data_IF_568018137670
#
_entry.id   IF_568018137670
#
_cell.length_a   1.000
_cell.length_b   1.000
_cell.length_c   1.000
_cell.angle_alpha   90.00
_cell.angle_beta   90.00
_cell.angle_gamma   90.00
#
_symmetry.space_group_name_H-M   'P 1'
#
loop_
_entity.id
_entity.type
_entity.pdbx_description
1 polymer ?
#
# COMPACT_ATOMS: atom_id res chain seq x y z
N UNK A 1 -6.39 -5.97 -18.96
CA UNK A 1 -7.49 -6.86 -19.44
C UNK A 1 -8.86 -6.61 -19.69
N UNK A 2 -9.58 -6.43 -18.58
CA UNK A 2 -10.98 -6.32 -18.00
C UNK A 2 -11.82 -5.01 -19.46
N UNK A 3 -11.13 -4.35 -19.64
CA UNK A 3 -11.16 -3.47 -20.76
C UNK A 3 -11.30 -3.50 -21.68
N UNK A 4 -10.48 -4.60 -22.76
CA UNK A 4 -10.76 -5.40 -23.52
C UNK A 4 -11.85 -6.11 -23.96
N UNK A 5 -12.58 -6.60 -23.20
CA UNK A 5 -13.81 -7.37 -22.70
C UNK A 5 -14.71 -6.24 -22.54
N UNK A 6 -15.13 -5.64 -22.42
CA UNK A 6 -16.26 -4.49 -21.54
C UNK A 6 -16.26 -3.52 -22.63
N UNK A 7 -15.58 -3.02 -23.44
CA UNK A 7 -15.08 -2.40 -24.79
C UNK A 7 -15.69 -0.82 -24.18
N UNK A 8 -16.24 -0.04 -24.97
CA UNK A 8 -17.16 1.18 -23.90
C UNK A 8 -18.46 1.35 -23.62
N UNK A 9 -19.04 -0.13 -23.43
CA UNK A 9 -20.41 0.09 -22.69
C UNK A 9 -20.38 0.03 -21.40
N UNK A 10 -19.14 -0.08 -20.71
CA UNK A 10 -18.95 -0.22 -19.61
C UNK A 10 -17.48 0.82 -18.99
N UNK A 11 -17.71 1.24 -17.76
CA UNK A 11 -16.67 2.18 -17.20
C UNK A 11 -16.14 1.30 -16.35
N UNK A 12 -14.52 0.37 -16.60
CA UNK A 12 -13.81 -0.07 -15.57
C UNK A 12 -13.27 1.18 -14.65
N UNK A 13 -13.44 1.22 -13.34
CA UNK A 13 -13.31 2.14 -12.18
C UNK A 13 -11.78 1.75 -11.44
N UNK A 14 -11.13 2.39 -11.43
CA UNK A 14 -9.78 1.86 -10.52
C UNK A 14 -10.14 2.33 -9.26
N UNK A 15 -10.77 1.41 -8.14
CA UNK A 15 -10.44 1.77 -6.41
C UNK A 15 -9.44 2.58 -5.72
N UNK A 16 -8.31 2.35 -6.42
CA UNK A 16 -7.03 2.81 -5.56
C UNK A 16 -6.71 3.93 -6.03
N UNK A 17 -7.00 4.72 -7.05
CA UNK A 17 -7.11 6.53 -7.72
C UNK A 17 -8.13 6.89 -6.44
N UNK A 18 -9.47 6.25 -6.32
CA UNK A 18 -10.76 7.03 -5.40
C UNK A 18 -10.67 6.92 -3.86
N UNK A 19 -9.74 5.76 -3.83
CA UNK A 19 -9.00 5.41 -2.32
C UNK A 19 -8.29 6.44 -1.98
N UNK A 20 -6.72 7.12 -2.42
CA UNK A 20 -5.86 7.72 -2.71
C UNK A 20 -6.49 8.64 -2.65
N UNK A 21 -7.18 9.79 -3.24
CA UNK A 21 -8.00 10.78 -2.92
C UNK A 21 -8.72 10.90 -1.88
N UNK A 22 -8.97 10.09 -1.62
CA UNK A 22 -9.87 9.93 -0.26
C UNK A 22 -9.34 9.87 1.36
N UNK A 23 -7.73 9.49 0.82
CA UNK A 23 -6.42 9.27 1.60
C UNK A 23 -6.25 10.87 2.16
N UNK A 24 -6.35 11.88 1.05
CA UNK A 24 -5.58 13.09 0.61
C UNK A 24 -6.37 14.28 1.59
N UNK A 25 -7.68 13.92 0.98
CA UNK A 25 -8.73 14.58 1.79
C UNK A 25 -8.64 14.68 3.13
N UNK A 26 -8.52 13.35 3.46
CA UNK A 26 -9.01 12.76 5.58
C UNK A 26 -7.28 13.62 5.85
N UNK A 27 -6.41 13.28 5.45
CA UNK A 27 -4.92 13.73 6.01
C UNK A 27 -5.01 15.53 6.00
N UNK A 28 -5.92 16.02 4.88
CA UNK A 28 -5.66 17.42 4.60
C UNK A 28 -6.39 18.30 5.96
N UNK A 29 -7.98 17.60 5.66
CA UNK A 29 -8.82 18.10 6.72
C UNK A 29 -8.43 17.69 8.57
N UNK A 30 -7.66 16.64 8.41
CA UNK A 30 -6.90 16.68 10.19
C UNK A 30 -5.09 17.20 10.40
N UNK A 31 -5.18 17.97 9.21
CA UNK A 31 -3.86 18.74 9.37
C UNK A 31 -3.02 17.56 9.57
N UNK A 32 -2.90 16.71 9.10
CA UNK A 32 -1.57 15.50 8.95
C UNK A 32 -0.81 15.27 7.43
N UNK A 33 -0.79 16.33 6.70
CA UNK A 33 -0.06 16.15 5.46
C UNK A 33 1.21 16.66 5.57
N UNK A 34 2.21 16.01 5.32
CA UNK A 34 3.54 16.00 5.30
C UNK A 34 4.04 17.61 5.50
N UNK A 35 4.47 17.96 6.24
CA UNK A 35 5.08 19.77 5.81
C UNK A 35 5.87 19.78 4.92
N UNK A 36 6.39 18.92 4.47
CA UNK A 36 7.84 19.18 3.71
C UNK A 36 7.69 18.24 2.21
N UNK A 37 8.64 18.74 1.21
CA UNK A 37 8.71 18.05 0.01
C UNK A 37 9.88 16.69 0.49
N UNK A 38 9.92 15.68 1.51
CA UNK A 38 10.72 14.97 1.98
C UNK A 38 10.70 13.83 0.92
N UNK A 39 11.38 13.01 0.47
CA UNK A 39 11.53 12.11 -0.13
C UNK A 39 10.58 10.66 1.08
N UNK A 40 9.87 10.46 0.25
CA UNK A 40 9.14 9.33 0.62
C UNK A 40 9.61 8.37 1.67
N UNK A 41 9.73 7.53 2.60
CA UNK A 41 10.26 6.65 3.10
C UNK A 41 9.24 5.18 3.09
N UNK A 42 9.14 4.59 2.19
CA UNK A 42 8.31 3.31 2.21
C UNK A 42 9.12 1.99 2.81
N UNK A 43 8.54 1.08 3.85
CA UNK A 43 8.93 0.15 4.46
C UNK A 43 7.79 -0.91 4.30
N UNK A 44 7.77 -2.35 3.36
CA UNK A 44 6.96 -3.25 3.07
C UNK A 44 7.08 -4.10 3.48
N UNK A 45 6.10 -5.20 4.19
CA UNK A 45 5.65 -6.32 5.71
C UNK A 45 4.77 -7.19 4.78
N UNK A 46 5.50 -8.29 4.45
CA UNK A 46 4.81 -9.37 4.29
C UNK A 46 4.94 -10.74 5.55
N UNK A 47 3.47 -11.55 5.33
CA UNK A 47 3.43 -12.50 5.70
C UNK A 47 3.85 -13.76 5.18
N UNK A 48 3.74 -13.61 4.08
CA UNK A 48 4.14 -14.42 2.92
C UNK A 48 5.64 -14.40 2.58
N UNK A 49 6.16 -15.48 1.49
CA UNK A 49 7.68 -14.84 1.04
C UNK A 49 7.83 -14.00 0.26
N UNK A 50 8.53 -13.10 0.90
CA UNK A 50 9.22 -11.77 0.12
C UNK A 50 9.63 -12.10 -1.55
N UNK A 51 10.37 -13.13 -1.97
CA UNK A 51 10.55 -13.12 -3.20
C UNK A 51 9.58 -13.21 -4.16
N UNK A 52 8.67 -14.08 -3.77
CA UNK A 52 7.54 -14.42 -4.55
C UNK A 52 6.60 -12.87 -4.63
N UNK A 53 6.18 -12.15 -3.44
CA UNK A 53 5.84 -10.78 -3.42
C UNK A 53 6.94 -9.77 -4.36
N UNK A 54 8.14 -9.63 -4.30
CA UNK A 54 8.92 -9.22 -5.60
C UNK A 54 8.64 -9.76 -7.03
N UNK A 55 8.73 -11.04 -7.37
CA UNK A 55 8.59 -11.25 -8.48
C UNK A 55 6.95 -10.65 -8.87
N UNK A 56 6.03 -10.98 -8.60
CA UNK A 56 4.69 -10.78 -8.71
C UNK A 56 4.14 -8.81 -8.67
N UNK A 57 5.27 -8.24 -8.01
CA UNK A 57 5.01 -6.71 -7.85
C UNK A 57 5.95 -6.14 -9.65
N UNK A 58 6.86 -7.14 -9.75
CA UNK A 58 7.64 -6.91 -11.02
C UNK A 58 6.88 -7.14 -12.13
N UNK A 59 6.07 -8.01 -12.12
CA UNK A 59 5.29 -8.75 -13.17
C UNK A 59 4.29 -7.08 -13.03
N UNK A 60 3.76 -7.11 -12.17
CA UNK A 60 2.01 -5.74 -12.22
C UNK A 60 3.00 -4.16 -12.21
N UNK A 61 4.48 -4.16 -12.12
CA UNK A 61 4.47 -2.11 -12.31
C UNK A 61 5.70 -2.43 -12.60
N UNK A 62 6.53 -3.04 -13.41
CA UNK A 62 7.91 -3.44 -13.87
C UNK A 62 8.87 -2.63 -13.57
N UNK A 63 8.62 -2.12 -11.47
CA UNK A 63 9.84 -1.66 -11.09
C UNK A 63 10.12 -3.10 -9.99
N UNK A 64 11.55 -2.21 -9.52
CA UNK A 64 11.91 -2.96 -8.41
C UNK A 64 11.14 -2.14 -6.75
N UNK A 65 11.44 -3.03 -5.93
CA UNK A 65 10.26 -2.52 -4.90
C UNK A 65 10.98 -2.22 -3.63
N UNK A 66 11.36 -0.95 -2.34
CA UNK A 66 12.36 -1.32 -1.42
C UNK A 66 12.33 -2.86 -1.23
N UNK A 67 13.06 -2.46 -0.07
CA UNK A 67 13.24 -3.69 0.85
C UNK A 67 12.09 -4.73 1.60
N UNK A 68 11.73 -5.36 1.28
CA UNK A 68 10.68 -6.48 1.89
C UNK A 68 11.07 -7.01 2.78
N UNK A 69 10.08 -7.04 4.10
CA UNK A 69 10.42 -7.53 5.41
C UNK A 69 9.33 -8.64 5.56
N UNK A 70 9.60 -10.22 6.36
CA UNK A 70 8.68 -11.21 6.82
C UNK A 70 8.58 -10.56 8.46
N UNK A 71 7.25 -10.57 8.65
CA UNK A 71 6.69 -10.67 9.72
C UNK A 71 5.59 -11.90 9.74
N UNK A 72 5.60 -12.02 11.34
CA UNK A 72 5.19 -12.91 12.17
C UNK A 72 3.49 -12.20 12.42
N UNK A 73 2.50 -12.10 12.08
CA UNK A 73 1.91 -11.50 12.27
C UNK A 73 1.33 -11.83 14.12
N UNK A 74 1.60 -13.07 14.80
CA UNK A 74 1.44 -12.96 16.26
C UNK A 74 2.62 -12.27 17.35
N UNK A 75 3.51 -11.79 16.31
CA UNK A 75 4.87 -10.97 16.77
C UNK A 75 4.31 -9.51 16.66
N UNK A 76 3.54 -9.34 15.62
CA UNK A 76 3.44 -7.77 15.78
C UNK A 76 2.57 -7.43 17.00
N UNK A 77 1.28 -7.81 16.89
CA UNK A 77 0.16 -8.26 17.93
C UNK A 77 0.66 -7.82 19.47
N UNK A 78 1.61 -8.84 19.38
CA UNK A 78 2.28 -8.90 20.98
C UNK A 78 3.34 -7.22 21.18
N UNK A 79 3.33 -7.05 20.31
CA UNK A 79 4.52 -5.22 20.37
C UNK A 79 3.58 -4.29 20.09
N UNK A 80 2.38 -4.40 19.66
CA UNK A 80 1.31 -3.32 19.36
C UNK A 80 0.25 -3.39 20.77
N UNK A 81 0.13 -4.42 21.41
CA UNK A 81 -0.05 -4.63 22.59
C UNK A 81 0.27 -3.96 23.55
N UNK A 82 1.65 -3.99 23.43
CA UNK A 82 2.53 -3.05 24.90
C UNK A 82 2.56 -1.59 24.52
N UNK A 83 2.31 -0.96 23.31
CA UNK A 83 2.18 0.57 23.20
C UNK A 83 0.78 0.90 23.45
N UNK A 84 -0.60 0.60 23.60
CA UNK A 84 -1.66 0.37 23.12
C UNK A 84 -2.49 1.02 25.26
N UNK A 85 -0.94 0.60 25.95
CA UNK A 85 -1.22 0.32 27.84
C UNK A 85 -0.45 1.84 28.27
N UNK A 86 -0.01 2.46 27.89
CA UNK A 86 0.68 3.85 28.13
C UNK A 86 0.04 5.13 28.29
#
# INVERSE_FOLDING_TARGET
>A
MIKKITGDTMTVVDSADTTAARVKRVLAKNGLESAEAQTAHHQIYVTGSPDRFTDVARILFGQDLPPITTVRLELVEAISGREGAA
#
